data_IF_399032891555
#
_entry.id   IF_399032891555
#
_cell.length_a   1.000
_cell.length_b   1.000
_cell.length_c   1.000
_cell.angle_alpha   90.00
_cell.angle_beta   90.00
_cell.angle_gamma   90.00
#
_symmetry.space_group_name_H-M   'P 1'
#
loop_
_entity.id
_entity.type
_entity.pdbx_description
1 polymer ?
#
# COMPACT_ATOMS: atom_id res chain seq x y z
N UNK A 1 16.16 -11.56 -28.96
CA UNK A 1 16.32 -10.35 -28.47
C UNK A 1 17.82 -11.57 -27.51
N UNK A 2 18.90 -10.10 -27.36
CA UNK A 2 20.50 -10.61 -26.75
C UNK A 2 20.21 -9.54 -25.68
N UNK A 3 21.50 -10.36 -25.02
CA UNK A 3 21.48 -9.65 -23.59
C UNK A 3 22.60 -8.98 -23.90
N UNK A 4 23.03 -8.00 -23.03
CA UNK A 4 24.24 -7.12 -22.88
C UNK A 4 25.73 -7.62 -23.15
N UNK A 5 25.64 -9.10 -22.92
CA UNK A 5 26.78 -9.99 -23.24
C UNK A 5 26.49 -10.63 -24.43
N UNK A 6 25.55 -10.21 -25.20
CA UNK A 6 24.79 -10.92 -26.69
C UNK A 6 24.69 -12.41 -26.27
N UNK A 7 24.14 -12.74 -25.19
CA UNK A 7 23.12 -14.41 -25.44
C UNK A 7 22.08 -14.17 -25.52
N UNK A 8 21.23 -15.28 -25.70
CA UNK A 8 19.81 -14.94 -25.72
C UNK A 8 18.83 -15.03 -24.21
N UNK A 9 18.31 -14.68 -24.45
CA UNK A 9 17.46 -14.42 -23.15
C UNK A 9 16.69 -15.76 -23.39
N UNK A 10 16.44 -16.50 -21.72
CA UNK A 10 15.86 -17.58 -21.28
C UNK A 10 15.03 -17.20 -20.32
N UNK A 11 13.75 -17.04 -20.88
CA UNK A 11 12.56 -17.07 -19.50
C UNK A 11 12.17 -17.62 -18.95
N UNK A 12 11.96 -17.22 -17.18
CA UNK A 12 11.54 -17.97 -16.66
C UNK A 12 10.20 -17.46 -16.22
N UNK A 13 8.51 -17.47 -16.21
CA UNK A 13 7.13 -17.00 -16.09
C UNK A 13 7.10 -17.57 -14.92
N UNK A 14 6.95 -16.29 -14.06
CA UNK A 14 6.42 -16.21 -12.65
C UNK A 14 5.33 -15.81 -12.47
N UNK A 15 4.24 -16.70 -12.05
CA UNK A 15 2.33 -16.65 -11.08
C UNK A 15 2.17 -16.99 -10.03
N UNK A 16 1.54 -16.29 -9.71
CA UNK A 16 1.22 -16.03 -7.43
C UNK A 16 -0.19 -15.74 -7.86
N UNK A 17 -1.01 -16.80 -7.12
CA UNK A 17 -2.48 -16.37 -6.82
C UNK A 17 -2.60 -16.50 -5.23
N UNK A 18 -2.75 -15.67 -4.46
CA UNK A 18 -3.11 -15.50 -2.91
C UNK A 18 -4.96 -16.46 -2.72
N UNK A 19 -4.89 -16.48 -1.81
CA UNK A 19 -6.13 -16.72 -1.01
C UNK A 19 -7.18 -15.50 -0.86
N UNK A 20 -6.56 -14.61 -0.86
CA UNK A 20 -7.50 -13.25 -1.06
C UNK A 20 -7.98 -12.82 -2.33
N UNK A 21 -7.19 -13.57 -3.21
CA UNK A 21 -7.11 -13.40 -4.46
C UNK A 21 -8.43 -14.00 -5.42
N UNK A 22 -9.04 -15.30 -4.70
CA UNK A 22 -9.67 -16.48 -5.14
C UNK A 22 -11.29 -15.84 -5.65
N UNK A 23 -11.25 -14.53 -4.80
CA UNK A 23 -12.52 -14.37 -4.57
C UNK A 23 -13.31 -13.85 -5.91
N UNK A 24 -12.69 -13.15 -6.56
CA UNK A 24 -12.21 -12.04 -7.90
C UNK A 24 -12.51 -12.63 -9.23
N UNK A 25 -12.56 -11.85 -9.60
CA UNK A 25 -13.12 -12.61 -11.57
C UNK A 25 -11.97 -13.09 -12.16
N UNK A 26 -12.30 -13.71 -13.12
CA UNK A 26 -11.44 -14.83 -14.30
C UNK A 26 -9.89 -13.86 -14.42
N UNK A 27 -10.37 -13.28 -14.50
CA UNK A 27 -8.84 -12.13 -15.18
C UNK A 27 -7.88 -12.49 -14.19
N UNK A 28 -7.83 -12.71 -13.18
CA UNK A 28 -6.85 -13.15 -11.76
C UNK A 28 -6.09 -14.13 -11.52
N UNK A 29 -7.13 -14.87 -12.69
CA UNK A 29 -6.63 -16.60 -12.34
C UNK A 29 -5.12 -16.85 -12.67
N UNK A 30 -4.81 -18.04 -12.13
CA UNK A 30 -3.04 -18.46 -12.88
C UNK A 30 -3.56 -19.08 -14.29
N UNK A 31 -4.88 -19.55 -14.81
CA UNK A 31 -4.90 -19.87 -16.13
C UNK A 31 -4.58 -18.47 -17.26
N UNK A 32 -5.31 -17.35 -16.39
CA UNK A 32 -5.10 -15.77 -17.04
C UNK A 32 -3.66 -15.31 -17.30
N UNK A 33 -3.17 -15.60 -16.08
CA UNK A 33 -1.62 -14.91 -16.08
C UNK A 33 -1.59 -15.58 -17.29
N UNK A 34 -1.16 -17.08 -16.71
CA UNK A 34 -0.20 -17.61 -18.06
C UNK A 34 -0.74 -17.60 -19.23
N UNK A 35 -2.25 -17.10 -20.31
CA UNK A 35 -1.94 -16.73 -20.90
C UNK A 35 -1.17 -15.39 -21.74
N UNK A 36 -1.51 -14.40 -20.41
CA UNK A 36 -1.00 -12.85 -21.17
C UNK A 36 0.12 -13.30 -21.02
N UNK A 37 1.13 -13.75 -20.30
CA UNK A 37 2.59 -14.08 -20.64
C UNK A 37 2.84 -14.64 -22.08
N UNK A 38 2.41 -16.08 -21.66
CA UNK A 38 2.70 -16.81 -22.96
C UNK A 38 2.51 -15.59 -24.83
N UNK A 39 1.37 -15.16 -24.78
CA UNK A 39 1.31 -13.98 -25.77
C UNK A 39 2.37 -13.24 -25.80
N UNK A 40 2.25 -12.36 -24.62
CA UNK A 40 4.21 -11.43 -24.77
C UNK A 40 4.93 -12.16 -25.57
N UNK A 41 5.15 -13.31 -24.70
CA UNK A 41 7.03 -14.41 -25.04
C UNK A 41 6.64 -14.12 -26.82
N UNK A 42 5.61 -15.20 -27.29
CA UNK A 42 4.84 -14.99 -28.55
C UNK A 42 5.35 -14.21 -29.22
N UNK A 43 4.49 -12.98 -29.30
CA UNK A 43 5.12 -11.41 -29.76
C UNK A 43 6.19 -11.01 -29.74
N UNK A 44 7.07 -11.21 -28.71
CA UNK A 44 8.52 -10.51 -28.75
C UNK A 44 9.31 -11.63 -28.70
N UNK A 45 8.94 -12.64 -29.45
CA UNK A 45 9.98 -13.97 -30.12
C UNK A 45 11.16 -14.19 -29.00
N UNK A 46 10.51 -14.41 -27.49
CA UNK A 46 11.46 -14.77 -25.98
C UNK A 46 11.16 -16.28 -25.99
N UNK A 47 12.73 -16.84 -25.70
CA UNK A 47 12.78 -18.19 -25.10
C UNK A 47 12.19 -18.41 -23.84
N UNK A 48 11.45 -19.16 -24.07
CA UNK A 48 10.83 -19.61 -22.58
C UNK A 48 11.22 -21.19 -22.33
N UNK A 49 11.56 -21.02 -20.51
CA UNK A 49 12.36 -21.59 -20.49
C UNK A 49 11.55 -22.84 -19.63
N UNK A 50 11.40 -22.06 -18.05
CA UNK A 50 10.26 -22.85 -17.63
C UNK A 50 8.95 -21.71 -16.47
N UNK A 51 7.89 -22.68 -16.08
CA UNK A 51 7.01 -21.79 -15.40
C UNK A 51 7.12 -22.15 -13.90
N UNK A 52 6.87 -21.06 -13.42
CA UNK A 52 6.96 -20.89 -11.89
C UNK A 52 5.72 -20.20 -11.51
N UNK A 53 5.00 -21.67 -10.44
CA UNK A 53 3.92 -21.06 -9.55
C UNK A 53 3.88 -21.05 -8.21
N UNK A 54 3.16 -20.30 -7.54
CA UNK A 54 2.57 -20.12 -6.31
C UNK A 54 1.40 -19.85 -5.76
N UNK A 55 0.60 -21.00 -5.75
CA UNK A 55 -1.14 -20.70 -5.85
C UNK A 55 -1.28 -20.61 -4.55
N UNK A 56 -2.30 -19.82 -4.04
CA UNK A 56 -2.79 -19.66 -3.05
C UNK A 56 -2.17 -19.18 -1.62
N UNK A 57 -1.04 -18.61 -2.17
CA UNK A 57 0.41 -18.19 -1.11
C UNK A 57 0.38 -16.75 -1.02
N UNK A 58 0.40 -15.68 -0.17
CA UNK A 58 0.50 -14.62 0.60
C UNK A 58 1.89 -13.33 -0.47
N UNK A 59 1.16 -12.87 -1.00
CA UNK A 59 2.46 -11.87 -1.78
C UNK A 59 3.12 -10.81 -0.97
N UNK A 60 2.93 -10.82 0.54
CA UNK A 60 4.02 -10.13 1.42
C UNK A 60 5.49 -11.09 2.01
N UNK A 61 5.27 -12.97 2.03
CA UNK A 61 6.56 -13.41 1.82
C UNK A 61 6.87 -13.44 1.00
N UNK A 62 8.60 -13.74 0.72
CA UNK A 62 9.16 -14.23 -0.36
C UNK A 62 9.66 -15.87 -0.47
N UNK A 63 9.21 -16.30 1.32
CA UNK A 63 9.75 -18.02 1.42
C UNK A 63 8.08 -18.74 0.66
N UNK A 64 8.53 -18.52 -0.32
CA UNK A 64 7.40 -19.77 -1.48
C UNK A 64 8.10 -20.74 -2.51
N UNK A 65 7.75 -22.03 -2.52
CA UNK A 65 8.52 -22.85 -3.31
C UNK A 65 8.66 -22.53 -4.52
N UNK A 66 7.71 -22.22 -5.60
CA UNK A 66 7.87 -21.74 -6.57
C UNK A 66 9.05 -20.26 -6.72
N UNK A 67 8.93 -19.10 -6.17
CA UNK A 67 10.09 -18.55 -6.12
C UNK A 67 11.16 -18.67 -5.78
N UNK A 68 11.45 -19.75 -4.70
CA UNK A 68 12.87 -20.32 -4.44
C UNK A 68 13.35 -21.33 -5.79
N UNK A 69 12.47 -21.55 -6.45
CA UNK A 69 12.91 -22.69 -7.50
C UNK A 69 13.33 -21.33 -8.72
N UNK A 70 12.61 -20.56 -8.87
CA UNK A 70 13.06 -19.59 -9.67
C UNK A 70 14.01 -18.63 -9.14
N UNK A 71 14.31 -18.29 -8.47
CA UNK A 71 15.54 -17.85 -7.51
C UNK A 71 16.92 -19.25 -7.64
N UNK A 72 16.94 -20.45 -7.21
CA UNK A 72 17.88 -21.18 -7.71
C UNK A 72 18.38 -21.64 -9.48
N UNK A 73 17.13 -21.30 -10.41
CA UNK A 73 17.36 -21.12 -11.56
C UNK A 73 17.92 -20.07 -12.26
N UNK A 74 17.83 -19.22 -11.58
CA UNK A 74 18.33 -17.84 -12.17
C UNK A 74 20.37 -17.89 -11.81
N UNK A 75 20.47 -18.44 -9.92
CA UNK A 75 22.02 -19.15 -9.53
C UNK A 75 22.30 -19.90 -10.42
N UNK A 76 21.80 -20.52 -10.85
CA UNK A 76 22.52 -21.69 -11.77
C UNK A 76 22.80 -21.27 -13.43
N UNK A 77 22.10 -20.18 -13.58
CA UNK A 77 21.87 -19.13 -15.01
C UNK A 77 21.14 -20.37 -15.94
N UNK A 78 20.09 -20.86 -15.38
CA UNK A 78 19.63 -21.64 -16.59
C UNK A 78 18.57 -20.86 -16.79
N UNK A 79 18.32 -19.49 -16.33
CA UNK A 79 17.35 -18.51 -17.08
C UNK A 79 17.80 -17.57 -16.31
N UNK A 80 17.36 -16.36 -17.31
CA UNK A 80 18.23 -14.92 -17.18
C UNK A 80 17.50 -13.76 -17.00
N UNK A 81 16.07 -13.99 -17.32
CA UNK A 81 14.84 -13.13 -17.43
C UNK A 81 13.53 -13.61 -16.84
N UNK A 82 13.45 -12.90 -15.99
CA UNK A 82 12.20 -13.16 -15.47
C UNK A 82 10.93 -12.57 -15.78
N UNK A 83 9.71 -12.74 -16.04
CA UNK A 83 8.49 -11.88 -16.46
C UNK A 83 7.38 -12.23 -15.69
N UNK A 84 6.41 -11.18 -15.33
CA UNK A 84 5.14 -11.22 -14.38
C UNK A 84 3.92 -10.96 -15.39
N UNK A 85 2.74 -10.79 -15.12
CA UNK A 85 1.95 -10.53 -15.55
C UNK A 85 1.75 -8.61 -15.39
N UNK A 86 2.00 -8.29 -14.06
CA UNK A 86 2.32 -7.44 -12.95
C UNK A 86 2.78 -7.65 -12.05
N UNK A 87 3.85 -6.43 -11.20
CA UNK A 87 4.49 -5.86 -10.29
C UNK A 87 3.97 -6.71 -8.97
N UNK A 88 2.44 -7.13 -8.40
CA UNK A 88 1.97 -7.50 -7.34
C UNK A 88 2.43 -9.18 -7.27
N UNK A 89 2.02 -9.98 -8.70
CA UNK A 89 2.71 -11.28 -8.60
C UNK A 89 4.25 -11.62 -8.00
N UNK A 90 5.21 -10.56 -8.49
CA UNK A 90 6.38 -10.86 -8.01
C UNK A 90 6.14 -10.53 -6.10
N UNK A 91 5.87 -9.85 -6.02
CA UNK A 91 5.75 -9.56 -4.43
C UNK A 91 4.56 -7.72 -3.78
N UNK A 92 4.24 -8.32 -2.50
CA UNK A 92 3.47 -6.86 -2.23
C UNK A 92 4.02 -6.32 -1.00
N UNK A 93 5.49 -7.11 -0.77
CA UNK A 93 6.11 -5.93 0.21
C UNK A 93 7.29 -5.46 -0.49
N UNK A 94 6.72 -4.30 -0.36
CA UNK A 94 7.76 -3.22 -1.50
C UNK A 94 8.64 -3.20 -0.96
N UNK A 95 9.58 -3.54 0.12
CA UNK A 95 10.90 -3.67 0.73
C UNK A 95 11.58 -4.76 -0.29
N UNK A 96 10.95 -5.83 -0.09
CA UNK A 96 11.87 -7.27 -0.32
C UNK A 96 11.69 -7.49 -2.35
N UNK A 97 10.31 -6.48 -2.92
CA UNK A 97 10.42 -6.67 -3.96
C UNK A 97 10.95 -5.65 -4.36
N UNK A 98 11.74 -4.25 -3.53
CA UNK A 98 12.57 -3.73 -4.46
C UNK A 98 13.72 -3.93 -3.98
N UNK A 99 14.48 -5.15 -3.28
CA UNK A 99 15.87 -5.27 -3.03
C UNK A 99 16.24 -6.29 -4.48
N UNK A 100 14.85 -6.90 -4.74
CA UNK A 100 15.07 -7.80 -5.82
C UNK A 100 15.04 -7.34 -7.22
N UNK A 101 14.34 -6.53 -7.28
CA UNK A 101 14.28 -5.06 -8.73
C UNK A 101 15.94 -4.38 -9.23
N UNK A 102 16.61 -3.59 -7.14
CA UNK A 102 17.00 -2.77 -7.95
C UNK A 102 18.70 -3.67 -7.52
N UNK A 103 18.19 -4.50 -7.17
CA UNK A 103 20.12 -5.29 -6.30
C UNK A 103 20.08 -6.72 -6.60
N UNK A 104 19.00 -7.53 -6.72
CA UNK A 104 19.61 -8.96 -7.09
C UNK A 104 19.59 -9.42 -8.45
N UNK A 105 18.03 -9.04 -9.38
CA UNK A 105 18.07 -9.03 -9.99
C UNK A 105 19.39 -8.48 -11.70
N UNK A 106 19.87 -7.33 -10.95
CA UNK A 106 20.72 -6.36 -11.50
C UNK A 106 22.00 -7.08 -11.06
N UNK A 107 22.34 -7.74 -10.01
CA UNK A 107 23.49 -8.42 -9.59
C UNK A 107 23.97 -9.69 -10.48
N UNK A 108 22.95 -10.02 -10.83
CA UNK A 108 22.58 -11.49 -11.23
C UNK A 108 22.55 -11.56 -12.76
N UNK A 109 22.54 -10.16 -13.23
CA UNK A 109 22.66 -9.90 -14.73
C UNK A 109 20.61 -10.59 -15.07
N UNK A 110 19.68 -10.52 -14.62
CA UNK A 110 18.43 -11.12 -15.27
C UNK A 110 17.54 -9.69 -14.98
N UNK A 111 17.15 -9.37 -16.40
CA UNK A 111 15.98 -8.75 -17.00
C UNK A 111 14.87 -9.50 -16.34
N UNK A 112 13.86 -8.08 -15.43
CA UNK A 112 13.02 -8.23 -14.94
C UNK A 112 11.87 -7.06 -16.08
N UNK A 113 10.36 -8.01 -15.98
CA UNK A 113 9.19 -7.76 -16.80
C UNK A 113 8.15 -7.84 -16.41
N UNK A 114 7.48 -6.36 -16.03
CA UNK A 114 6.02 -6.90 -15.35
C UNK A 114 5.20 -6.27 -16.36
N UNK A 115 4.29 -7.22 -17.65
CA UNK A 115 3.83 -6.68 -18.42
C UNK A 115 2.72 -5.36 -18.31
N UNK A 116 1.63 -5.78 -17.03
CA UNK A 116 0.88 -4.80 -16.98
C UNK A 116 1.05 -3.30 -16.73
N UNK A 117 2.16 -2.94 -16.06
CA UNK A 117 2.91 -2.36 -15.11
C UNK A 117 3.39 -1.35 -15.97
N UNK A 118 3.82 -1.74 -17.49
CA UNK A 118 5.14 -1.33 -18.22
C UNK A 118 6.15 -1.29 -17.73
N UNK A 119 6.64 -2.04 -16.95
CA UNK A 119 7.97 -2.04 -16.03
C UNK A 119 8.95 -3.05 -17.04
N UNK A 120 10.34 -2.57 -17.18
CA UNK A 120 10.84 -3.41 -17.85
C UNK A 120 12.75 -2.94 -17.35
N UNK A 121 13.46 -3.66 -16.62
CA UNK A 121 14.60 -3.17 -16.11
C UNK A 121 15.68 -3.14 -17.01
N UNK A 122 15.45 -3.60 -18.87
CA UNK A 122 16.58 -3.84 -19.44
C UNK A 122 16.24 -2.39 -20.70
N UNK A 123 15.26 -1.96 -21.05
CA UNK A 123 14.54 -0.90 -21.83
C UNK A 123 15.77 0.53 -21.16
N UNK A 124 16.09 0.63 -20.07
CA UNK A 124 16.69 1.71 -19.63
C UNK A 124 18.00 1.90 -19.31
N UNK A 125 19.01 0.77 -19.57
CA UNK A 125 19.99 0.21 -19.22
C UNK A 125 21.29 1.73 -19.62
N UNK A 126 20.69 3.13 -20.32
CA UNK A 126 21.45 4.28 -20.29
C UNK A 126 21.10 4.92 -19.53
N UNK A 127 19.96 4.79 -18.78
CA UNK A 127 19.14 5.85 -17.79
C UNK A 127 18.62 5.59 -16.17
N UNK A 128 18.63 4.07 -16.39
CA UNK A 128 18.05 3.86 -15.22
C UNK A 128 17.01 3.80 -14.80
N UNK A 129 16.01 4.11 -15.82
CA UNK A 129 14.63 4.90 -15.41
C UNK A 129 13.76 4.02 -14.83
N UNK A 130 14.06 3.83 -13.00
CA UNK A 130 13.06 3.04 -12.57
C UNK A 130 12.31 4.30 -11.69
N UNK A 131 12.21 4.97 -12.03
CA UNK A 131 10.67 6.27 -12.24
C UNK A 131 9.38 5.37 -12.22
N UNK A 132 8.77 4.62 -13.19
CA UNK A 132 7.42 4.15 -12.62
C UNK A 132 7.62 2.92 -11.59
N UNK A 133 9.04 2.04 -11.54
CA UNK A 133 8.67 1.10 -10.44
C UNK A 133 8.44 2.00 -8.87
N UNK A 134 9.59 3.24 -8.68
CA UNK A 134 9.62 4.07 -7.76
C UNK A 134 8.06 4.90 -8.31
N UNK A 135 6.85 5.14 -8.51
CA UNK A 135 6.22 5.58 -8.67
C UNK A 135 4.91 4.68 -7.95
N UNK A 136 4.80 3.46 -8.46
CA UNK A 136 4.21 2.48 -7.89
C UNK A 136 4.45 1.89 -6.59
N UNK A 137 5.75 2.28 -6.28
CA UNK A 137 6.25 1.05 -5.05
C UNK A 137 5.78 2.72 -3.92
N UNK A 138 5.83 3.70 -4.23
CA UNK A 138 5.36 5.05 -3.41
C UNK A 138 3.82 4.87 -2.66
N UNK A 139 3.12 4.73 -4.06
CA UNK A 139 2.19 4.75 -4.26
C UNK A 139 1.06 3.20 -3.29
N UNK A 140 2.01 2.52 -3.22
CA UNK A 140 1.80 1.03 -2.44
C UNK A 140 2.18 1.08 -1.29
N UNK A 141 3.61 1.63 -0.65
CA UNK A 141 3.72 2.23 0.48
C UNK A 141 2.99 3.36 1.07
N UNK A 142 2.54 4.33 0.75
CA UNK A 142 1.27 5.06 0.98
C UNK A 142 0.24 4.51 1.48
N UNK A 143 -0.68 3.70 0.53
CA UNK A 143 -1.78 2.62 1.02
C UNK A 143 -1.43 1.78 1.98
N UNK A 144 -0.45 1.36 2.16
CA UNK A 144 -0.19 0.40 3.43
C UNK A 144 -0.30 1.30 4.67
N UNK A 145 0.92 2.13 4.65
CA UNK A 145 0.86 3.42 5.82
C UNK A 145 -0.97 3.60 6.29
N UNK A 146 -1.51 4.18 5.07
CA UNK A 146 -2.87 4.83 5.21
C UNK A 146 -3.97 3.68 5.91
N UNK A 147 -3.99 2.62 5.95
CA UNK A 147 -4.78 1.12 6.22
C UNK A 147 -4.01 0.80 7.67
N UNK A 148 -2.75 1.15 7.90
CA UNK A 148 -1.82 0.78 9.45
C UNK A 148 -2.70 2.15 10.12
N UNK A 149 -2.23 2.86 9.71
CA UNK A 149 -3.46 4.51 10.54
C UNK A 149 -4.63 4.35 10.98
N UNK A 150 -5.23 3.98 9.64
CA UNK A 150 -6.79 3.87 9.97
C UNK A 150 -7.13 2.88 10.62
N UNK A 151 -6.25 1.58 10.76
CA UNK A 151 -6.15 0.63 12.05
C UNK A 151 -6.40 0.82 13.17
N UNK A 152 -5.17 1.68 13.26
CA UNK A 152 -4.43 1.71 14.90
C UNK A 152 -6.10 3.35 15.32
N UNK A 153 -6.48 3.98 14.22
CA UNK A 153 -7.50 5.06 14.66
C UNK A 153 -9.01 4.17 15.02
N UNK A 154 -9.10 3.49 14.51
CA UNK A 154 -10.43 2.41 14.61
C UNK A 154 -10.24 1.39 16.25
N UNK A 155 -8.87 1.17 16.02
CA UNK A 155 -9.10 0.79 17.74
C UNK A 155 -8.99 1.48 18.71
N UNK A 156 -8.54 2.65 18.71
CA UNK A 156 -8.67 3.76 19.67
C UNK A 156 -9.97 4.79 19.70
N UNK A 157 -10.93 4.42 18.78
CA UNK A 157 -12.52 4.85 18.33
C UNK A 157 -13.05 3.66 19.24
N UNK A 158 -12.32 2.61 18.91
CA UNK A 158 -13.42 1.66 19.42
C UNK A 158 -13.21 1.51 21.12
N UNK A 159 -11.89 1.70 21.73
CA UNK A 159 -11.94 1.81 23.30
C UNK A 159 -11.95 3.34 23.56
N UNK A 160 -12.88 3.91 22.99
CA UNK A 160 -13.31 5.33 23.47
C UNK A 160 -12.29 6.55 23.82
N UNK A 161 -11.02 6.01 22.79
CA UNK A 161 -9.92 7.13 23.36
C UNK A 161 -10.55 8.55 22.01
N UNK A 162 -10.51 9.51 23.02
CA UNK A 162 -10.68 10.74 21.81
C UNK A 162 -9.02 10.96 20.92
N UNK A 163 -9.60 11.31 19.95
CA UNK A 163 -8.49 11.30 18.98
C UNK A 163 -7.94 12.67 18.72
N UNK A 164 -8.94 13.66 18.91
CA UNK A 164 -8.41 14.93 18.37
C UNK A 164 -7.46 15.52 19.22
N UNK A 165 -6.49 16.65 18.56
CA UNK A 165 -5.49 17.68 19.16
C UNK A 165 -6.27 18.55 20.19
N UNK A 166 -7.23 18.77 19.90
CA UNK A 166 -8.39 19.89 20.87
C UNK A 166 -9.46 19.51 20.86
N UNK A 167 -9.96 19.43 22.32
CA UNK A 167 -10.92 18.64 22.73
C UNK A 167 -12.01 19.80 22.40
N UNK A 168 -13.29 19.63 22.79
CA UNK A 168 -14.75 20.36 22.43
C UNK A 168 -14.64 20.81 23.69
N UNK A 169 -15.18 22.25 23.21
CA UNK A 169 -15.75 23.26 23.95
C UNK A 169 -16.62 22.71 25.22
N UNK A 170 -16.45 22.72 26.78
CA UNK A 170 -16.79 22.39 27.48
C UNK A 170 -15.90 20.97 28.37
N UNK A 171 -15.02 20.52 27.94
CA UNK A 171 -13.92 19.63 28.03
C UNK A 171 -12.83 19.73 27.94
N UNK A 172 -11.63 18.93 28.86
CA UNK A 172 -9.77 19.20 28.42
C UNK A 172 -9.56 17.70 28.98
N UNK A 173 -8.55 17.90 27.94
CA UNK A 173 -8.12 16.26 28.25
C UNK A 173 -7.47 16.24 29.70
N UNK A 174 -7.59 14.80 30.03
CA UNK A 174 -7.32 14.33 31.39
C UNK A 174 -5.51 14.48 31.42
N UNK A 175 -4.84 15.07 32.39
CA UNK A 175 -3.70 14.65 32.74
C UNK A 175 -2.92 13.52 33.37
N UNK A 176 -3.88 12.69 33.64
CA UNK A 176 -3.92 11.62 33.84
C UNK A 176 -3.96 10.20 33.15
N UNK A 177 -4.90 10.22 32.55
CA UNK A 177 -5.03 9.42 31.22
C UNK A 177 -5.30 9.79 29.99
N UNK A 178 -3.96 9.35 28.98
CA UNK A 178 -4.28 9.86 27.96
C UNK A 178 -5.39 9.57 26.96
N UNK A 179 -5.69 10.55 26.68
CA UNK A 179 -6.96 10.56 25.73
C UNK A 179 -8.37 10.25 25.83
N UNK A 180 -8.12 10.61 27.45
CA UNK A 180 -9.41 11.07 28.15
C UNK A 180 -9.59 11.92 27.84
N UNK A 181 -11.04 12.11 28.04
CA UNK A 181 -12.35 13.33 28.02
C UNK A 181 -12.23 13.98 29.37
N UNK A 182 -12.20 15.01 29.99
CA UNK A 182 -12.70 15.31 31.38
C UNK A 182 -13.60 16.77 31.40
N UNK A 183 -14.67 16.40 32.30
CA UNK A 183 -15.46 18.12 32.28
C UNK A 183 -14.63 18.86 32.57
N UNK A 184 -14.54 20.26 31.90
CA UNK A 184 -14.19 21.64 32.24
C UNK A 184 -15.10 22.58 33.30
N UNK A 185 -15.28 22.31 34.00
CA UNK A 185 -16.46 22.76 35.19
C UNK A 185 -17.06 24.42 34.74
N UNK A 186 -16.18 24.75 34.22
CA UNK A 186 -16.39 26.36 33.66
C UNK A 186 -16.83 26.86 32.66
N UNK A 187 -16.40 25.98 31.02
CA UNK A 187 -17.07 26.02 30.23
C UNK A 187 -17.74 24.81 30.20
N UNK A 188 -17.90 23.83 30.86
CA UNK A 188 -18.97 23.11 30.03
C UNK A 188 -20.72 23.81 31.10
N UNK A 189 -20.53 24.91 31.96
CA UNK A 189 -21.55 25.43 32.65
C UNK A 189 -21.85 26.80 31.68
N UNK A 190 -20.72 27.06 30.85
CA UNK A 190 -21.10 28.22 29.26
C UNK A 190 -21.92 27.24 28.30
N UNK A 191 -21.98 26.09 28.30
CA UNK A 191 -22.34 25.31 27.15
C UNK A 191 -23.46 24.75 27.85
N UNK A 192 -23.60 24.48 28.61
CA UNK A 192 -25.70 24.05 29.48
C UNK A 192 -26.40 25.56 29.04
N UNK A 193 -25.59 26.97 29.31
CA UNK A 193 -26.46 27.94 29.24
C UNK A 193 -26.65 28.41 27.71
N UNK A 194 -26.05 28.08 26.73
CA UNK A 194 -25.90 28.28 25.08
C UNK A 194 -27.01 27.02 24.95
N UNK A 195 -26.98 25.67 25.40
CA UNK A 195 -28.60 25.10 25.35
C UNK A 195 -29.54 25.31 25.49
N UNK A 196 -29.81 25.68 26.78
CA UNK A 196 -30.80 26.43 27.50
C UNK A 196 -31.51 27.65 27.05
N UNK A 197 -30.50 28.56 25.83
CA UNK A 197 -31.03 29.54 25.40
C UNK A 197 -31.39 29.31 23.92
N UNK A 198 -31.05 28.38 23.64
CA UNK A 198 -31.35 27.51 21.87
C UNK A 198 -32.62 26.81 22.23
N UNK A 199 -32.98 26.55 23.13
CA UNK A 199 -34.35 25.57 23.73
C UNK A 199 -35.20 26.46 23.62
N UNK A 200 -34.79 27.53 24.43
CA UNK A 200 -36.20 28.37 25.25
C UNK A 200 -36.56 29.71 23.79
N UNK A 201 -36.15 29.17 22.74
CA UNK A 201 -36.02 29.89 21.40
C UNK A 201 -35.05 31.06 21.38
N UNK A 202 -34.19 31.06 21.49
CA UNK A 202 -33.21 32.23 21.32
C UNK A 202 -32.29 32.06 20.34
N UNK A 203 -32.10 32.82 19.28
CA UNK A 203 -31.46 32.77 17.94
C UNK A 203 -29.90 32.78 18.37
N UNK A 204 -28.73 32.29 17.17
CA UNK A 204 -27.40 32.03 17.31
C UNK A 204 -27.18 33.68 17.82
N UNK A 205 -27.64 34.84 17.28
CA UNK A 205 -27.17 36.46 17.15
C UNK A 205 -27.51 36.81 18.91
N UNK A 206 -28.83 36.04 19.60
CA UNK A 206 -29.57 36.53 21.00
C UNK A 206 -27.36 36.13 21.76
N UNK A 207 -27.36 34.27 21.71
CA UNK A 207 -26.69 33.91 22.45
C UNK A 207 -25.43 34.18 22.37
N UNK A 208 -24.79 34.91 21.19
CA UNK A 208 -23.36 35.47 20.79
C UNK A 208 -23.34 36.63 21.62
N UNK A 209 -24.62 37.86 22.01
CA UNK A 209 -24.76 39.17 22.29
C UNK A 209 -24.74 38.96 23.57
N UNK A 210 -25.21 37.65 24.28
CA UNK A 210 -25.60 37.42 25.46
C UNK A 210 -24.23 37.20 26.08
N UNK A 211 -23.45 36.47 25.63
CA UNK A 211 -21.86 35.56 25.74
C UNK A 211 -20.69 36.76 25.55
N UNK A 212 -21.17 37.84 24.63
CA UNK A 212 -19.87 39.17 24.76
C UNK A 212 -20.47 40.14 25.57
N UNK A 213 -21.24 40.11 26.13
CA UNK A 213 -21.96 40.93 27.16
C UNK A 213 -21.78 40.59 28.72
N UNK A 214 -21.62 39.26 28.33
CA UNK A 214 -20.43 38.38 29.84
C UNK A 214 -18.83 38.68 29.91
N UNK A 215 -18.48 39.57 28.84
CA UNK A 215 -17.10 39.07 28.47
C UNK A 215 -16.26 37.77 28.18
N UNK A 216 -17.54 36.35 28.04
CA UNK A 216 -16.79 34.65 28.20
C UNK A 216 -16.51 34.86 26.62
N UNK A 217 -14.99 34.26 26.41
CA UNK A 217 -13.48 34.51 25.63
C UNK A 217 -14.15 32.91 25.18
N UNK A 218 -14.20 33.07 23.68
CA UNK A 218 -13.58 32.33 22.86
C UNK A 218 -13.16 31.03 23.00
N UNK A 219 -13.34 29.50 23.04
CA UNK A 219 -12.28 28.63 22.84
C UNK A 219 -11.26 28.97 21.60
N UNK A 220 -9.87 29.37 22.48
CA UNK A 220 -8.92 29.43 21.86
C UNK A 220 -7.83 27.57 21.04
#
# INVERSE_FOLDING_TARGET
>A
MLNLAGEQFKVGMYIRLSREDGDKQESESIGNQRKIIKRFLEENNLNFVDEYVDDGVSGTTFDREGFNRLIRDIENKRINMVVTKDLSRLGRDYIKTGYYLENYFPEKSVRYIAILDGIDTYLDSTNNDISPFKAIMNDMYAKDISKKIKSVFREKQKSGQFLGSIPPYGYKLSKDEKGKLEVDDYSAEIVKQIFQMYSNGHGSIDIMNYLNKKEILNPS
#
